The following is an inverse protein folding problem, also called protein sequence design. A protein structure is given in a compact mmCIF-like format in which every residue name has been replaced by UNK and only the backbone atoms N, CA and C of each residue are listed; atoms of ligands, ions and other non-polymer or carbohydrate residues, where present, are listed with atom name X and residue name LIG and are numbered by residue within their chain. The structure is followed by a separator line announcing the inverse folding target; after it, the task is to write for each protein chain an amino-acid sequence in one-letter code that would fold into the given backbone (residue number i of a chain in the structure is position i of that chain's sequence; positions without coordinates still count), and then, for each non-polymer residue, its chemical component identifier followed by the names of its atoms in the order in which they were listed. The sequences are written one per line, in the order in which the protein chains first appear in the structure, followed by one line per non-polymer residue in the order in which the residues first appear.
data_IF_347844116797
#
_entry.id   IF_347844116797
#
_cell.length_a   1.000
_cell.length_b   1.000
_cell.length_c   1.000
_cell.angle_alpha   90.00
_cell.angle_beta   90.00
_cell.angle_gamma   90.00
#
_symmetry.space_group_name_H-M   'P 1'
#
loop_
_entity.id
_entity.type
_entity.pdbx_description
1 polymer ?
#
# COMPACT_ATOMS: atom_id res chain seq x y z
N UNK A 1 7.07 22.84 3.85
CA UNK A 1 7.30 22.30 2.77
C UNK A 1 6.31 21.04 2.51
N UNK A 2 5.06 20.40 2.25
CA UNK A 2 4.58 18.91 2.18
C UNK A 2 5.24 18.68 0.92
N UNK A 3 6.63 18.46 0.67
CA UNK A 3 7.41 18.01 -0.27
C UNK A 3 6.12 16.07 -0.63
N UNK A 4 5.59 16.19 -1.84
CA UNK A 4 5.35 15.16 -1.81
C UNK A 4 6.36 14.24 -2.88
N UNK A 5 6.10 13.09 -2.52
CA UNK A 5 7.50 12.55 -2.61
C UNK A 5 7.02 11.18 -3.66
N UNK A 6 7.06 10.84 -4.83
CA UNK A 6 6.96 9.81 -5.61
C UNK A 6 7.86 8.40 -5.37
N UNK A 7 6.91 7.17 -5.40
CA UNK A 7 7.47 6.20 -5.24
C UNK A 7 6.84 5.21 -6.50
N UNK A 8 8.05 4.65 -7.45
CA UNK A 8 7.96 3.43 -8.20
C UNK A 8 8.01 2.32 -7.71
N UNK A 9 6.85 1.41 -8.12
CA UNK A 9 7.28 -0.13 -7.59
C UNK A 9 6.90 -0.34 -9.18
N UNK A 10 8.05 -2.19 -9.32
CA UNK A 10 8.26 -2.77 -10.14
C UNK A 10 7.46 -4.23 -9.70
N UNK A 11 6.05 -4.32 -11.03
CA UNK A 11 5.35 -5.16 -10.60
C UNK A 11 4.95 -5.65 -12.18
N UNK A 12 4.86 -7.43 -12.23
CA UNK A 12 4.54 -8.29 -13.24
C UNK A 12 2.78 -7.98 -13.56
N UNK A 13 2.51 -8.78 -14.85
CA UNK A 13 1.07 -8.15 -15.53
C UNK A 13 0.22 -8.94 -14.25
N UNK A 14 0.83 -9.78 -13.85
CA UNK A 14 -0.53 -10.84 -13.09
C UNK A 14 -0.59 -10.29 -11.62
N UNK A 15 0.46 -9.72 -11.44
CA UNK A 15 0.22 -8.85 -9.57
C UNK A 15 -0.51 -7.68 -10.08
N UNK A 16 0.02 -6.72 -11.08
CA UNK A 16 -1.02 -5.54 -11.71
C UNK A 16 -2.64 -6.06 -11.48
N UNK A 17 -2.91 -7.01 -12.20
CA UNK A 17 -4.44 -7.70 -12.44
C UNK A 17 -4.90 -7.57 -10.64
N UNK A 18 -3.92 -8.39 -9.75
CA UNK A 18 -4.79 -8.94 -8.63
C UNK A 18 -5.07 -7.34 -7.85
N UNK A 19 -3.83 -6.35 -8.16
CA UNK A 19 -4.32 -4.83 -7.47
C UNK A 19 -5.79 -4.13 -8.01
N UNK A 20 -6.05 -4.49 -9.14
CA UNK A 20 -6.92 -3.95 -9.45
C UNK A 20 -8.13 -4.13 -9.51
N UNK A 21 -7.75 -6.17 -9.52
CA UNK A 21 -9.43 -6.98 -9.19
C UNK A 21 -9.60 -6.16 -7.50
N UNK A 22 -8.50 -6.39 -6.60
CA UNK A 22 -8.49 -6.15 -5.51
C UNK A 22 -9.21 -4.48 -4.93
N UNK A 23 -8.39 -3.48 -5.79
CA UNK A 23 -8.65 -2.27 -5.68
C UNK A 23 -10.44 -2.23 -5.93
N UNK A 24 -11.07 -2.86 -6.61
CA UNK A 24 -12.73 -3.12 -7.14
C UNK A 24 -13.69 -3.68 -6.46
N UNK A 25 -12.98 -4.75 -5.74
CA UNK A 25 -13.74 -5.17 -4.51
C UNK A 25 -13.99 -4.29 -3.19
N UNK A 26 -13.09 -3.80 -2.81
CA UNK A 26 -12.92 -2.91 -1.89
C UNK A 26 -13.36 -1.67 -1.97
N UNK A 27 -14.05 -1.05 -3.52
CA UNK A 27 -14.76 0.15 -3.47
C UNK A 27 -13.65 1.42 -3.50
N UNK A 28 -12.15 1.01 -4.03
CA UNK A 28 -11.37 2.07 -4.51
C UNK A 28 -11.42 2.60 -5.20
N UNK A 29 -11.15 4.20 -5.76
CA UNK A 29 -11.32 4.77 -7.09
C UNK A 29 -10.30 4.32 -7.85
N UNK A 30 -8.93 3.84 -7.44
CA UNK A 30 -7.86 3.65 -8.04
C UNK A 30 -7.12 2.22 -7.51
N UNK A 31 -6.51 1.43 -8.38
CA UNK A 31 -5.99 0.61 -7.94
C UNK A 31 -4.38 1.60 -7.30
N UNK A 32 -4.12 2.58 -7.56
CA UNK A 32 -3.22 3.14 -6.86
C UNK A 32 -3.42 3.88 -5.16
N UNK A 33 -4.15 4.21 -5.23
CA UNK A 33 -5.21 4.69 -4.06
C UNK A 33 -5.14 3.48 -3.58
N UNK A 34 -5.91 2.21 -3.54
CA UNK A 34 -5.58 0.85 -3.09
C UNK A 34 -4.28 0.27 -2.66
N UNK A 35 -3.17 0.40 -3.21
CA UNK A 35 -2.10 -0.20 -2.89
C UNK A 35 -1.34 1.38 -2.16
N UNK A 36 -1.56 2.66 -2.05
CA UNK A 36 -0.88 3.46 -1.29
C UNK A 36 -1.50 3.12 0.20
N UNK A 37 -2.89 3.20 0.59
CA UNK A 37 -3.54 3.02 1.94
C UNK A 37 -2.80 1.35 2.53
N UNK A 38 -3.59 0.38 1.95
CA UNK A 38 -2.79 -0.62 2.12
C UNK A 38 -1.42 -0.74 2.47
N UNK A 39 -0.65 -0.29 1.61
CA UNK A 39 0.64 -0.26 2.16
C UNK A 39 0.94 0.81 3.90
N UNK A 40 0.10 1.62 3.50
CA UNK A 40 0.48 2.35 5.14
C UNK A 40 -0.25 1.88 6.00
N UNK A 41 -1.35 0.87 5.83
CA UNK A 41 -1.93 0.07 6.92
C UNK A 41 -0.85 -0.74 7.81
N UNK A 42 -0.73 -1.50 6.35
CA UNK A 42 0.38 -2.72 6.82
C UNK A 42 2.06 -1.76 7.34
N UNK A 43 2.33 -1.01 6.86
CA UNK A 43 3.40 -0.37 7.56
C UNK A 43 3.21 -0.22 9.58
N UNK A 44 2.44 0.62 9.51
CA UNK A 44 1.56 1.00 10.66
C UNK A 44 1.66 -0.20 11.43
N UNK A 45 0.88 -1.37 11.22
CA UNK A 45 1.09 -2.45 11.92
C UNK A 45 2.63 -3.54 12.27
N UNK A 46 3.06 -3.00 11.26
CA UNK A 46 4.56 -3.71 11.14
C UNK A 46 5.42 -3.02 12.11
N UNK A 47 5.49 -1.43 12.69
CA UNK A 47 5.82 -0.43 13.33
C UNK A 47 5.37 -0.82 14.89
N UNK A 48 4.10 -1.44 14.62
CA UNK A 48 3.62 -1.49 16.21
C UNK A 48 3.75 -2.59 16.64
N UNK A 49 4.09 -3.71 16.22
CA UNK A 49 4.52 -5.04 16.22
C UNK A 49 5.92 -4.93 16.79
N UNK A 50 6.50 -4.95 16.02
CA UNK A 50 8.00 -5.07 16.26
C UNK A 50 9.03 -3.52 16.78
N UNK A 51 7.87 -2.58 16.94
CA UNK A 51 8.46 -1.47 17.56
C UNK A 51 8.15 -1.09 19.08
N UNK A 52 7.77 -2.70 19.37
CA UNK A 52 7.29 -2.66 21.02
C UNK A 52 8.87 -3.53 21.09
N UNK A 53 8.98 -4.59 20.46
CA UNK A 53 9.94 -5.63 20.57
C UNK A 53 11.21 -4.67 21.31
N UNK A 54 11.64 -3.88 20.67
CA UNK A 54 12.85 -2.66 21.07
C UNK A 54 12.50 -1.72 21.76
N UNK A 55 11.68 -1.90 22.82
CA UNK A 55 11.48 -1.51 24.39
C UNK A 55 11.33 -2.09 25.76
#
# INVERSE_FOLDING_TARGET
MNKTISMSIRVSEVELEKLKQAARLEAYASYSEFIRRTALIEAEKVIQEKGREDK
#
